data_IF_435408550989
#
_entry.id   IF_435408550989
#
_cell.length_a   1.000
_cell.length_b   1.000
_cell.length_c   1.000
_cell.angle_alpha   90.00
_cell.angle_beta   90.00
_cell.angle_gamma   90.00
#
_symmetry.space_group_name_H-M   'P 1'
#
loop_
_entity.id
_entity.type
_entity.pdbx_description
1 polymer ?
#
# COMPACT_ATOMS: atom_id res chain seq x y z
N UNK A 1 13.91 49.36 -21.15
CA UNK A 1 13.78 48.13 -22.29
C UNK A 1 12.66 47.46 -21.37
N UNK A 2 11.07 47.81 -21.74
CA UNK A 2 9.64 47.37 -21.40
C UNK A 2 10.03 45.83 -22.25
N UNK A 3 9.82 44.93 -21.20
CA UNK A 3 9.49 43.93 -21.72
C UNK A 3 8.44 42.92 -22.21
N UNK A 4 8.40 42.64 -23.47
CA UNK A 4 7.41 42.20 -24.16
C UNK A 4 6.81 40.68 -23.76
N UNK A 5 6.25 40.67 -22.55
CA UNK A 5 5.80 39.27 -22.14
C UNK A 5 4.35 39.02 -21.87
N UNK A 6 2.88 40.01 -22.96
CA UNK A 6 2.11 39.47 -22.26
C UNK A 6 1.03 39.69 -23.29
N UNK A 7 0.88 39.51 -24.49
CA UNK A 7 0.76 39.24 -26.07
C UNK A 7 0.17 37.94 -25.95
N UNK A 8 1.17 36.94 -25.92
CA UNK A 8 1.26 35.37 -25.91
C UNK A 8 0.96 34.73 -24.87
N UNK A 9 1.16 35.07 -23.29
CA UNK A 9 0.47 34.64 -22.54
C UNK A 9 -1.26 35.45 -22.43
N UNK A 10 -1.62 36.12 -22.62
CA UNK A 10 -3.35 36.19 -22.75
C UNK A 10 -3.84 35.45 -24.04
N UNK A 11 -3.17 35.47 -24.96
CA UNK A 11 -3.80 34.48 -26.14
C UNK A 11 -3.98 33.29 -25.16
N UNK A 12 -2.72 32.71 -25.07
CA UNK A 12 -2.60 31.29 -24.15
C UNK A 12 -3.85 31.13 -23.08
N UNK A 13 -3.77 32.10 -22.42
CA UNK A 13 -4.34 32.03 -21.48
C UNK A 13 -6.25 32.04 -22.12
N UNK A 14 -6.50 33.42 -23.16
CA UNK A 14 -7.87 33.03 -23.42
C UNK A 14 -8.19 31.60 -24.05
N UNK A 15 -7.52 31.17 -24.99
CA UNK A 15 -7.55 30.18 -25.76
C UNK A 15 -8.21 28.95 -24.64
N UNK A 16 -7.25 28.74 -23.58
CA UNK A 16 -7.55 27.78 -22.12
C UNK A 16 -8.88 28.30 -21.64
N UNK A 17 -8.84 29.49 -21.81
CA UNK A 17 -10.21 29.77 -20.94
C UNK A 17 -11.40 29.68 -22.00
N UNK A 18 -11.22 29.93 -23.00
CA UNK A 18 -12.44 29.69 -23.84
C UNK A 18 -12.45 27.84 -24.01
N UNK A 19 -11.81 27.13 -24.31
CA UNK A 19 -11.89 25.78 -24.35
C UNK A 19 -12.38 24.62 -23.32
N UNK A 20 -11.65 24.86 -22.24
CA UNK A 20 -11.24 24.65 -21.29
C UNK A 20 -11.72 25.05 -19.96
N UNK A 21 -12.14 26.57 -19.78
CA UNK A 21 -12.94 27.46 -18.48
C UNK A 21 -11.45 27.51 -17.84
N UNK A 22 -12.32 28.35 -16.59
CA UNK A 22 -10.71 28.65 -15.21
C UNK A 22 -9.32 28.02 -15.05
N UNK A 23 -8.41 28.05 -15.58
CA UNK A 23 -7.10 26.64 -15.01
C UNK A 23 -7.21 26.61 -13.37
N UNK A 24 -7.93 27.94 -12.84
CA UNK A 24 -7.55 27.45 -11.36
C UNK A 24 -8.65 26.52 -10.31
N UNK A 25 -9.74 26.33 -11.14
CA UNK A 25 -10.89 25.26 -10.66
C UNK A 25 -10.40 24.17 -11.29
N UNK A 26 -9.22 23.60 -11.86
CA UNK A 26 -8.82 22.62 -11.94
C UNK A 26 -7.82 21.91 -11.19
N UNK A 27 -7.16 23.44 -10.83
CA UNK A 27 -6.17 23.04 -9.54
C UNK A 27 -6.36 22.86 -8.67
N UNK A 28 -7.84 22.99 -8.37
CA UNK A 28 -8.01 23.03 -6.82
C UNK A 28 -8.82 20.96 -7.13
N UNK A 29 -9.94 21.04 -7.97
CA UNK A 29 -10.09 19.91 -8.07
C UNK A 29 -9.04 18.86 -8.30
N UNK A 30 -7.82 18.70 -8.82
CA UNK A 30 -6.75 18.15 -8.93
C UNK A 30 -6.12 17.52 -7.64
N UNK A 31 -6.52 18.67 -6.67
CA UNK A 31 -5.53 18.77 -4.91
C UNK A 31 -6.59 17.56 -4.52
N UNK A 32 -7.71 17.82 -4.72
CA UNK A 32 -8.69 17.29 -4.10
C UNK A 32 -8.93 15.71 -4.60
N UNK A 33 -9.01 15.74 -5.66
CA UNK A 33 -8.83 14.03 -6.83
C UNK A 33 -7.45 13.36 -5.83
N UNK A 34 -6.58 14.22 -6.06
CA UNK A 34 -4.99 13.25 -5.73
C UNK A 34 -5.19 12.97 -3.85
N UNK A 35 -5.61 13.86 -2.51
CA UNK A 35 -6.14 14.17 -1.40
C UNK A 35 -6.51 12.83 -1.42
N UNK A 36 -7.40 12.47 -1.90
CA UNK A 36 -9.06 11.20 -1.85
C UNK A 36 -7.82 9.95 -2.58
N UNK A 37 -7.01 9.59 -3.10
CA UNK A 37 -6.27 8.47 -3.75
C UNK A 37 -6.02 7.24 -2.68
N UNK A 38 -6.58 6.21 -3.06
CA UNK A 38 -6.48 5.25 -2.14
C UNK A 38 -5.98 4.07 -2.83
N UNK A 39 -4.83 2.83 -2.40
CA UNK A 39 -4.62 2.23 -2.43
C UNK A 39 -5.49 0.94 -2.07
N UNK A 40 -5.65 0.21 -2.52
CA UNK A 40 -7.14 -0.76 -1.96
C UNK A 40 -6.08 -2.06 -1.90
N UNK A 41 -5.36 -2.58 -2.46
CA UNK A 41 -4.87 -3.39 -2.09
C UNK A 41 -3.24 -3.66 -2.39
N UNK A 42 -2.40 -4.29 -2.07
CA UNK A 42 -1.27 -4.74 -2.19
C UNK A 42 -0.51 -4.89 -4.17
N UNK A 43 -1.92 -5.22 -4.81
CA UNK A 43 -1.91 -5.96 -6.55
C UNK A 43 -2.15 -4.27 -6.95
N UNK A 44 -2.56 -3.34 -6.34
CA UNK A 44 -3.03 -2.07 -7.05
C UNK A 44 -1.99 -0.97 -7.03
N UNK A 45 -0.68 -1.13 -6.02
CA UNK A 45 0.41 -0.06 -5.60
C UNK A 45 0.95 0.22 -6.87
N UNK A 46 0.98 -0.65 -8.15
CA UNK A 46 1.38 -0.13 -8.91
C UNK A 46 0.94 0.82 -9.35
N UNK A 47 -0.38 0.91 -10.03
CA UNK A 47 -1.42 1.91 -10.87
C UNK A 47 -1.24 2.80 -9.74
N UNK A 48 -1.68 2.69 -8.51
CA UNK A 48 -1.61 4.00 -7.02
C UNK A 48 -0.50 4.41 -7.16
N UNK A 49 0.66 3.97 -7.25
CA UNK A 49 2.03 4.39 -7.47
C UNK A 49 2.22 5.49 -8.95
N UNK A 50 2.29 5.12 -9.83
CA UNK A 50 2.08 5.76 -11.42
C UNK A 50 0.70 7.20 -11.38
N UNK A 51 -0.38 6.91 -10.51
CA UNK A 51 -1.45 7.73 -10.39
C UNK A 51 -0.75 8.68 -9.57
N UNK A 52 -0.41 8.41 -8.58
CA UNK A 52 0.16 9.29 -7.26
C UNK A 52 0.77 10.31 -7.82
N UNK A 53 2.05 9.53 -8.66
CA UNK A 53 3.30 10.25 -8.96
C UNK A 53 2.86 11.44 -10.04
N UNK A 54 1.91 10.46 -11.42
CA UNK A 54 2.05 11.96 -12.11
C UNK A 54 0.86 13.24 -12.02
N UNK A 55 0.14 13.35 -10.53
CA UNK A 55 -0.88 14.01 -10.49
C UNK A 55 -0.15 15.00 -9.01
N UNK A 56 1.29 13.82 -8.33
CA UNK A 56 1.59 15.20 -7.45
C UNK A 56 2.54 16.10 -8.13
N UNK A 57 3.14 15.32 -9.40
CA UNK A 57 4.43 16.13 -9.58
C UNK A 57 3.93 17.66 -10.75
N UNK A 58 2.68 17.33 -10.80
CA UNK A 58 1.84 18.66 -11.88
C UNK A 58 1.73 19.71 -10.99
N UNK A 59 1.90 19.50 -9.44
CA UNK A 59 1.77 20.60 -8.91
C UNK A 59 3.08 21.73 -7.76
N UNK A 60 3.33 22.60 -8.05
CA UNK A 60 4.46 23.62 -7.50
C UNK A 60 4.65 23.38 -5.95
N UNK A 61 3.57 22.69 -5.50
CA UNK A 61 4.01 22.16 -3.70
C UNK A 61 3.80 21.23 -3.65
N UNK A 62 4.69 20.11 -5.03
CA UNK A 62 5.01 18.59 -4.92
C UNK A 62 5.97 18.30 -4.04
N UNK A 63 6.63 18.88 -3.34
CA UNK A 63 7.89 18.49 -2.53
C UNK A 63 7.35 18.66 -1.01
N UNK A 64 6.37 19.25 -1.18
CA UNK A 64 5.66 19.94 0.41
C UNK A 64 5.72 18.13 1.01
N UNK A 65 5.57 18.54 2.78
CA UNK A 65 5.91 17.27 3.76
C UNK A 65 4.01 16.53 3.36
N UNK A 66 2.99 17.26 3.51
CA UNK A 66 1.53 17.19 3.06
C UNK A 66 1.95 15.94 2.33
N UNK A 67 2.59 16.21 1.23
CA UNK A 67 1.86 15.11 -0.05
C UNK A 67 2.99 13.97 0.25
N UNK A 68 3.84 14.17 0.81
CA UNK A 68 4.69 12.82 1.16
C UNK A 68 3.64 11.79 2.28
N UNK A 69 3.09 12.51 3.52
CA UNK A 69 2.31 12.29 4.45
C UNK A 69 1.10 11.53 3.69
N UNK A 70 0.34 12.32 2.38
CA UNK A 70 -0.92 11.65 1.92
C UNK A 70 -0.24 10.54 1.36
N UNK A 71 0.82 10.23 0.85
CA UNK A 71 1.04 9.39 -0.37
C UNK A 71 1.31 7.78 1.17
N UNK A 72 1.85 8.16 1.64
CA UNK A 72 1.42 7.25 2.95
C UNK A 72 0.55 6.68 3.42
N UNK A 73 -0.47 7.71 3.87
CA UNK A 73 -2.33 7.47 4.49
C UNK A 73 -3.06 7.00 3.08
N UNK A 74 -2.28 7.14 2.13
CA UNK A 74 -3.48 6.59 0.69
C UNK A 74 -3.16 4.75 0.86
N UNK A 75 -2.07 4.42 1.46
CA UNK A 75 -1.71 3.07 1.17
C UNK A 75 -2.89 2.63 2.32
N UNK A 76 -2.46 0.86 1.69
CA UNK A 76 -3.96 -0.50 2.79
C UNK A 76 -3.35 -0.26 3.88
N UNK A 77 -3.73 -0.12 5.24
CA UNK A 77 -3.30 0.41 6.49
C UNK A 77 -2.51 -0.56 7.18
N UNK A 78 -3.14 -1.64 6.53
CA UNK A 78 -1.96 -3.13 7.63
C UNK A 78 -0.08 -2.58 6.14
N UNK A 79 -0.40 -2.51 5.47
CA UNK A 79 0.70 -2.17 4.79
C UNK A 79 1.25 -0.27 5.08
N UNK A 80 0.46 0.43 5.02
CA UNK A 80 1.01 1.78 6.15
C UNK A 80 1.63 1.63 7.05
N UNK A 81 0.89 1.15 7.98
CA UNK A 81 1.36 0.94 9.49
C UNK A 81 2.98 0.32 9.42
N UNK A 82 3.30 -0.83 8.82
CA UNK A 82 4.41 -1.36 8.47
C UNK A 82 5.81 -0.06 8.21
N UNK A 83 5.12 0.27 7.09
CA UNK A 83 5.93 0.86 6.58
C UNK A 83 6.38 2.29 7.35
N UNK A 84 5.50 2.67 8.09
CA UNK A 84 5.47 3.80 8.95
C UNK A 84 6.55 3.36 9.94
N UNK A 85 6.06 2.42 10.58
CA UNK A 85 7.19 1.59 11.78
C UNK A 85 8.89 1.43 11.14
N UNK A 86 8.22 0.94 9.70
CA UNK A 86 9.71 0.63 9.31
C UNK A 86 10.46 1.94 8.95
N UNK A 87 10.02 2.76 9.06
CA UNK A 87 11.09 4.35 8.80
C UNK A 87 11.24 4.62 10.18
N UNK A 88 10.25 5.14 10.95
CA UNK A 88 10.66 5.22 12.51
C UNK A 88 11.68 4.83 12.91
N UNK A 89 11.44 3.24 12.90
CA UNK A 89 12.61 2.75 13.05
C UNK A 89 13.84 2.86 12.48
N UNK A 90 14.01 3.40 11.73
CA UNK A 90 15.64 4.17 11.32
C UNK A 90 15.97 5.78 11.44
N UNK A 91 14.96 6.10 12.15
CA UNK A 91 14.72 7.82 12.40
C UNK A 91 14.10 8.30 13.43
N UNK A 92 14.73 7.51 14.37
CA UNK A 92 14.44 7.53 16.17
C UNK A 92 12.91 8.26 16.22
N UNK A 93 11.98 7.04 15.78
CA UNK A 93 10.68 7.02 16.30
C UNK A 93 9.77 8.39 15.39
N UNK A 94 10.33 8.77 14.67
CA UNK A 94 9.79 10.03 13.43
C UNK A 94 9.76 10.00 12.07
N UNK A 95 8.88 10.31 11.41
CA UNK A 95 9.10 10.31 9.78
C UNK A 95 9.32 11.60 9.33
N UNK A 96 10.77 11.65 9.05
CA UNK A 96 11.35 13.14 8.63
C UNK A 96 10.85 13.19 6.87
N UNK A 97 9.15 13.50 6.93
CA UNK A 97 9.09 13.85 5.31
C UNK A 97 9.83 14.74 4.49
N UNK A 98 10.60 15.88 5.40
CA UNK A 98 10.93 16.81 4.69
C UNK A 98 12.65 16.13 3.86
N UNK A 99 12.88 15.41 4.83
CA UNK A 99 14.32 14.57 3.86
C UNK A 99 14.08 13.03 3.14
N UNK A 100 13.33 12.91 3.29
CA UNK A 100 12.60 11.88 2.34
C UNK A 100 11.93 12.03 0.92
N UNK A 101 12.35 11.17 -0.42
CA UNK A 101 12.01 11.72 -1.60
C UNK A 101 10.74 10.59 -1.66
N UNK A 102 10.31 10.73 -2.50
CA UNK A 102 9.10 9.45 -3.06
C UNK A 102 9.60 8.74 -3.26
N UNK A 103 10.88 8.71 -4.09
CA UNK A 103 11.89 7.51 -4.82
C UNK A 103 12.06 6.48 -2.85
N UNK A 104 12.71 7.28 -2.23
CA UNK A 104 12.63 6.62 -0.76
C UNK A 104 11.21 6.13 -0.45
N UNK A 105 10.45 6.80 -0.21
CA UNK A 105 9.17 6.01 0.13
C UNK A 105 8.74 4.91 -0.37
N UNK A 106 8.80 4.88 -1.87
CA UNK A 106 8.57 3.67 -2.52
C UNK A 106 9.61 2.52 -2.49
N UNK A 107 10.73 2.51 -2.06
CA UNK A 107 11.60 1.55 -1.66
C UNK A 107 11.42 1.10 -0.17
N UNK A 108 11.21 1.88 0.72
CA UNK A 108 9.97 1.17 1.89
C UNK A 108 9.19 0.66 1.70
N UNK A 109 8.05 0.83 0.70
CA UNK A 109 6.70 0.18 0.63
C UNK A 109 7.08 -1.49 -0.04
N UNK A 110 7.83 -1.24 -1.20
CA UNK A 110 8.32 -2.69 -1.82
C UNK A 110 9.11 -3.08 -1.13
N UNK A 111 10.15 -2.94 0.15
CA UNK A 111 10.87 -3.70 0.72
C UNK A 111 9.26 -4.70 1.86
N UNK A 112 9.39 -3.26 2.61
CA UNK A 112 7.78 -3.71 2.94
C UNK A 112 6.97 -5.08 2.45
N UNK A 113 6.38 -4.62 1.53
CA UNK A 113 5.60 -5.25 1.05
C UNK A 113 6.14 -6.81 0.64
N UNK A 114 7.23 -6.83 0.27
CA UNK A 114 8.05 -8.01 -0.52
C UNK A 114 8.23 -9.10 0.70
N UNK A 115 8.91 -8.20 1.89
CA UNK A 115 8.70 -8.98 3.10
C UNK A 115 7.70 -9.46 4.31
N UNK A 116 6.45 -8.94 3.63
CA UNK A 116 4.94 -9.43 3.84
C UNK A 116 4.79 -10.78 2.98
N UNK A 117 4.65 -10.86 1.49
CA UNK A 117 4.79 -11.93 0.42
C UNK A 117 5.42 -12.87 1.14
N UNK A 118 6.73 -12.85 1.58
CA UNK A 118 7.69 -13.57 1.98
C UNK A 118 7.57 -14.58 3.73
N UNK A 119 6.90 -13.86 4.01
CA UNK A 119 6.51 -13.98 5.41
C UNK A 119 5.14 -14.82 5.27
N UNK A 120 4.35 -14.50 4.64
CA UNK A 120 3.12 -15.30 4.14
C UNK A 120 3.30 -17.04 3.46
N UNK A 121 4.28 -16.64 2.69
CA UNK A 121 4.66 -18.15 1.99
C UNK A 121 5.48 -18.88 3.23
N UNK A 122 6.62 -18.31 3.99
CA UNK A 122 6.39 -19.28 5.29
C UNK A 122 6.11 -19.77 6.20
N UNK A 123 4.35 -18.84 6.58
CA UNK A 123 3.63 -19.23 7.44
C UNK A 123 2.76 -20.40 6.83
N UNK A 124 2.18 -19.98 5.34
CA UNK A 124 2.13 -21.27 4.85
C UNK A 124 1.99 -22.63 4.54
N UNK A 125 3.71 -22.74 4.73
CA UNK A 125 4.67 -24.00 5.06
C UNK A 125 4.64 -24.15 6.18
N UNK A 126 4.61 -23.45 7.02
CA UNK A 126 4.19 -23.80 8.35
C UNK A 126 3.12 -24.62 8.98
N UNK A 127 1.86 -23.84 8.46
CA UNK A 127 0.41 -24.54 8.36
C UNK A 127 0.81 -26.09 7.83
N UNK A 128 1.06 -25.86 6.37
CA UNK A 128 1.25 -27.64 6.06
C UNK A 128 1.64 -28.59 6.83
N UNK A 129 2.90 -28.00 7.21
CA UNK A 129 3.74 -29.08 8.47
C UNK A 129 2.90 -29.31 9.38
N UNK A 130 2.47 -28.55 10.34
CA UNK A 130 1.81 -28.48 11.54
C UNK A 130 -0.26 -29.61 11.07
N UNK A 131 -0.15 -29.36 10.03
CA UNK A 131 -1.24 -30.71 9.16
C UNK A 131 -0.58 -31.68 9.14
N UNK A 132 0.55 -31.80 8.59
CA UNK A 132 1.01 -32.86 7.96
C UNK A 132 1.55 -33.82 9.44
N UNK A 133 1.80 -33.23 10.37
CA UNK A 133 2.68 -33.37 12.17
C UNK A 133 1.32 -34.34 12.86
N UNK A 134 0.44 -33.00 12.81
CA UNK A 134 -1.05 -34.01 13.33
C UNK A 134 -1.25 -35.48 12.33
N UNK A 135 -1.36 -35.42 11.57
CA UNK A 135 -1.63 -36.81 10.82
C UNK A 135 -0.42 -37.38 11.44
N UNK A 136 0.39 -37.57 11.04
CA UNK A 136 1.20 -38.30 11.37
C UNK A 136 1.76 -38.68 12.88
N UNK A 137 1.20 -38.18 13.65
CA UNK A 137 0.82 -38.10 15.16
C UNK A 137 0.07 -38.65 15.61
N UNK A 138 -1.46 -38.78 14.72
CA UNK A 138 -2.71 -39.62 14.24
C UNK A 138 -2.12 -41.27 13.70
N UNK A 139 -1.83 -41.36 13.21
CA UNK A 139 -0.97 -42.79 12.64
C UNK A 139 0.00 -43.46 13.63
N UNK A 140 1.23 -42.61 14.34
CA UNK A 140 1.57 -43.22 15.45
C UNK A 140 0.93 -43.70 16.25
N UNK A 141 -0.04 -42.78 16.76
CA UNK A 141 -0.88 -43.36 18.13
C UNK A 141 -1.70 -44.50 17.62
N UNK A 142 -2.29 -45.09 16.38
CA UNK A 142 -3.31 -46.00 16.00
C UNK A 142 -1.88 -46.91 15.79
N UNK A 143 -1.09 -46.76 15.18
CA UNK A 143 0.18 -48.08 15.29
C UNK A 143 0.28 -48.56 16.57
N UNK A 144 0.18 -47.87 18.11
CA UNK A 144 0.42 -48.14 19.06
C UNK A 144 -0.54 -48.66 19.94
N UNK A 145 -1.74 -48.83 19.34
CA UNK A 145 -2.80 -48.73 19.97
C UNK A 145 -3.27 -47.78 20.96
N UNK A 146 -2.78 -47.01 21.16
CA UNK A 146 -2.91 -45.77 22.10
C UNK A 146 -4.26 -45.03 21.57
N UNK A 147 -4.98 -43.96 22.60
CA UNK A 147 -5.84 -43.24 22.21
C UNK A 147 -5.50 -42.35 21.79
N UNK A 148 -5.49 -41.96 20.53
CA UNK A 148 -5.60 -40.59 20.00
C UNK A 148 -6.55 -39.66 20.50
N UNK A 149 -6.19 -38.30 20.90
CA UNK A 149 -7.60 -37.59 21.39
C UNK A 149 -8.24 -36.81 19.73
N UNK A 150 -9.30 -37.47 20.23
CA UNK A 150 -10.85 -37.38 18.77
C UNK A 150 -11.23 -36.07 19.71
N UNK A 151 -10.63 -34.66 19.05
CA UNK A 151 -11.90 -33.82 19.35
C UNK A 151 -12.81 -34.46 17.90
N UNK A 152 -14.27 -35.06 18.35
CA UNK A 152 -15.22 -35.03 17.92
C UNK A 152 -15.83 -36.28 17.46
N UNK A 153 -16.88 -37.21 18.18
CA UNK A 153 -17.69 -37.99 17.71
C UNK A 153 -17.92 -37.91 15.91
N UNK A 154 -17.54 -39.06 15.92
CA UNK A 154 -18.44 -39.85 14.84
C UNK A 154 -18.69 -41.09 15.43
N UNK A 155 -20.20 -41.26 15.75
CA UNK A 155 -20.92 -42.01 16.48
C UNK A 155 -21.37 -43.04 14.66
N UNK A 156 -20.11 -44.28 14.58
CA UNK A 156 -21.03 -45.22 13.88
C UNK A 156 -21.72 -46.03 14.61
N UNK A 157 -23.21 -45.44 14.41
CA UNK A 157 -25.01 -46.48 14.34
C UNK A 157 -24.19 -48.08 13.77
N UNK A 158 -24.30 -49.02 14.85
CA UNK A 158 -24.07 -50.40 14.54
C UNK A 158 -25.79 -50.29 14.04
N UNK A 159 -26.19 -50.84 12.90
CA UNK A 159 -27.46 -51.02 12.14
C UNK A 159 -27.49 -52.77 13.13
N UNK A 160 -28.06 -52.53 13.84
CA UNK A 160 -28.63 -54.31 14.27
C UNK A 160 -29.02 -55.00 13.28
#
# INVERSE_FOLDING_TARGET
GESIPDAVNTVIMAIIKNFIGDPSIWKDRSGEVLSNLKCRTLGDFRWYKDTFLTRVYTRDDSNQPFWKEKFLAGLPKSLGDKVSEKIRSQFNGDIPYNQLSYGNLIAYVQRVALKICQDDKIQNHVAKEKAQNRKDLGNFCQQFGLPCSKDSTKTHKRRK
#
